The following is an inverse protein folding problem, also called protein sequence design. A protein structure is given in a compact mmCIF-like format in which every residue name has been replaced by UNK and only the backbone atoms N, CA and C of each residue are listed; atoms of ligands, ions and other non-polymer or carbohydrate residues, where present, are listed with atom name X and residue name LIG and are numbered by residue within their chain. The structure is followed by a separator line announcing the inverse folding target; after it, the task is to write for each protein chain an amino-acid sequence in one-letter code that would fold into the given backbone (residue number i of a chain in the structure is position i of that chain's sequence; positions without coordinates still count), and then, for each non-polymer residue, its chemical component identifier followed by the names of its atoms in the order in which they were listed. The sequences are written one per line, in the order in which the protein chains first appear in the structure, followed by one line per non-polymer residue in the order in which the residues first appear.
data_IF_613622485237
#
_entry.id   IF_613622485237
#
_cell.length_a   1.000
_cell.length_b   1.000
_cell.length_c   1.000
_cell.angle_alpha   90.00
_cell.angle_beta   90.00
_cell.angle_gamma   90.00
#
_symmetry.space_group_name_H-M   'P 1'
#
loop_
_entity.id
_entity.type
_entity.pdbx_description
1 polymer ?
#
# COMPACT_ATOMS: atom_id res chain seq x y z
N UNK A 1 9.41 4.77 6.27
CA UNK A 1 8.80 5.45 4.71
C UNK A 1 8.77 6.75 4.95
N UNK A 2 9.24 7.81 4.24
CA UNK A 2 9.42 9.80 4.13
C UNK A 2 8.81 9.77 2.99
N UNK A 3 7.39 10.29 3.22
CA UNK A 3 7.40 11.07 1.71
C UNK A 3 7.60 12.40 2.15
N UNK A 4 8.21 12.85 0.71
CA UNK A 4 9.55 13.81 0.68
C UNK A 4 8.38 15.08 0.75
N UNK A 5 7.67 15.30 -0.44
CA UNK A 5 7.05 16.48 -0.99
C UNK A 5 5.16 16.28 -0.14
N UNK A 6 4.99 15.00 0.58
CA UNK A 6 3.21 15.10 0.63
C UNK A 6 2.58 14.50 -0.80
N UNK A 7 1.10 14.45 0.15
CA UNK A 7 0.54 13.56 -0.81
C UNK A 7 0.80 12.43 -1.51
N UNK A 8 1.98 11.83 -1.69
CA UNK A 8 2.31 11.07 -2.62
C UNK A 8 1.87 9.14 -1.77
N UNK A 9 0.34 8.87 -2.30
CA UNK A 9 0.53 7.27 -2.22
C UNK A 9 1.10 6.24 -2.73
N UNK A 10 1.65 5.38 -1.78
CA UNK A 10 2.48 4.12 -1.76
C UNK A 10 2.12 2.99 -1.57
N UNK A 11 1.59 2.42 -2.95
CA UNK A 11 1.22 0.94 -2.30
C UNK A 11 2.33 -0.25 -1.99
N UNK A 12 2.26 -1.09 -1.48
CA UNK A 12 3.23 -1.85 -0.89
C UNK A 12 2.55 -2.98 -0.71
N UNK A 13 3.21 -4.10 -0.43
CA UNK A 13 2.83 -5.38 -0.74
C UNK A 13 4.01 -6.18 0.49
N UNK A 14 3.35 -6.88 1.58
CA UNK A 14 4.69 -7.98 2.30
C UNK A 14 4.29 -9.50 2.33
N UNK A 15 5.69 -9.57 2.03
CA UNK A 15 5.63 -11.20 1.85
C UNK A 15 6.83 -11.60 3.08
N UNK A 16 6.07 -13.12 3.99
CA UNK A 16 7.60 -13.78 4.38
C UNK A 16 8.35 -14.17 3.51
N UNK A 17 9.71 -13.79 3.88
CA UNK A 17 10.83 -13.84 2.72
C UNK A 17 11.00 -15.34 2.16
N UNK A 18 11.15 -16.35 3.03
CA UNK A 18 11.16 -17.81 3.68
C UNK A 18 10.26 -18.36 2.49
N UNK A 19 9.12 -18.30 2.52
CA UNK A 19 7.79 -18.48 2.05
C UNK A 19 6.61 -17.40 1.61
N UNK A 20 6.87 -17.22 0.17
CA UNK A 20 6.35 -16.18 -0.78
C UNK A 20 4.67 -16.48 -0.67
N UNK A 21 4.04 -17.69 -0.28
CA UNK A 21 2.95 -17.86 -0.36
C UNK A 21 2.32 -17.21 0.99
N UNK A 22 3.06 -16.99 2.22
CA UNK A 22 2.10 -16.55 3.44
C UNK A 22 3.19 -15.13 3.63
N UNK A 23 2.07 -13.85 3.25
CA UNK A 23 1.96 -13.11 2.94
C UNK A 23 1.17 -12.07 3.46
N UNK A 24 1.25 -10.66 3.22
CA UNK A 24 0.47 -10.54 3.99
C UNK A 24 -1.51 -10.14 3.72
N UNK A 25 -2.78 -10.40 4.89
CA UNK A 25 -3.98 -10.20 4.31
C UNK A 25 -4.30 -9.05 5.26
N UNK A 26 -4.82 -8.62 4.62
CA UNK A 26 -5.62 -7.12 4.92
C UNK A 26 -6.92 -7.43 5.94
N UNK A 27 -7.50 -8.72 5.27
CA UNK A 27 -8.92 -9.66 6.15
C UNK A 27 -8.15 -10.19 7.20
N UNK A 28 -7.16 -10.60 8.21
CA UNK A 28 -7.04 -11.04 8.81
C UNK A 28 -6.21 -9.91 9.98
N UNK A 29 -5.37 -8.93 9.16
CA UNK A 29 -5.43 -7.70 10.18
C UNK A 29 -6.41 -7.41 10.40
N UNK A 30 -7.50 -6.86 9.68
CA UNK A 30 -8.33 -6.04 10.09
C UNK A 30 -9.16 -7.10 11.42
N UNK A 31 -9.56 -8.06 10.78
CA UNK A 31 -10.16 -8.99 11.85
C UNK A 31 -9.34 -9.04 13.08
N UNK A 32 -8.19 -9.08 13.35
CA UNK A 32 -7.60 -9.46 14.67
C UNK A 32 -7.74 -7.57 15.40
N UNK A 33 -7.36 -6.60 14.44
CA UNK A 33 -7.10 -5.43 15.41
C UNK A 33 -8.78 -4.55 15.67
N UNK A 34 -9.73 -5.20 14.99
CA UNK A 34 -10.81 -4.29 14.93
C UNK A 34 -11.23 -3.48 14.44
N UNK A 35 -10.23 -2.87 13.15
CA UNK A 35 -10.59 -1.89 12.78
C UNK A 35 -10.02 -1.80 11.07
N UNK A 36 -10.87 -1.30 10.32
CA UNK A 36 -10.58 -1.07 8.60
C UNK A 36 -8.84 -0.22 8.99
N UNK A 37 -8.46 0.91 9.53
CA UNK A 37 -7.43 2.00 9.91
C UNK A 37 -6.28 1.19 9.94
N UNK A 38 -4.98 1.73 9.20
CA UNK A 38 -4.02 1.34 9.46
C UNK A 38 -2.74 2.44 10.20
N UNK A 39 -2.71 1.96 11.40
CA UNK A 39 -2.06 3.04 11.68
C UNK A 39 -0.86 2.90 13.21
N UNK A 40 -0.08 3.60 13.76
CA UNK A 40 0.69 3.28 15.04
C UNK A 40 0.02 1.73 15.55
N UNK A 41 0.78 1.07 16.35
CA UNK A 41 -0.26 -0.06 17.19
C UNK A 41 -0.24 -1.49 16.00
N UNK A 42 -0.86 -1.13 15.00
CA UNK A 42 -1.28 -2.23 13.83
C UNK A 42 -0.13 -3.20 13.57
N UNK A 43 -0.57 -4.32 13.54
CA UNK A 43 0.65 -5.58 13.35
C UNK A 43 -0.23 -5.86 12.09
N UNK A 44 0.78 -6.38 11.30
CA UNK A 44 0.89 -6.70 9.48
C UNK A 44 0.54 -8.37 9.84
N UNK A 45 -0.34 -8.89 9.46
CA UNK A 45 -0.79 -10.31 10.19
C UNK A 45 -1.31 -10.61 8.40
N UNK A 46 -0.20 -11.86 8.82
CA UNK A 46 -0.64 -12.51 7.07
C UNK A 46 -0.85 -14.17 6.87
N UNK A 47 -0.90 -14.81 5.71
CA UNK A 47 -2.38 -15.41 5.28
C UNK A 47 -1.91 -16.67 6.25
N UNK A 48 -0.66 -16.48 6.61
CA UNK A 48 -0.31 -18.16 7.99
C UNK A 48 -0.63 -18.09 9.36
N UNK A 49 -1.25 -16.36 9.88
CA UNK A 49 -1.04 -16.25 11.09
C UNK A 49 0.12 -15.13 11.81
N UNK A 50 0.87 -15.32 11.23
CA UNK A 50 2.03 -14.64 11.32
C UNK A 50 2.05 -13.35 11.59
N UNK A 51 2.99 -12.30 12.14
CA UNK A 51 2.82 -11.08 12.25
C UNK A 51 4.20 -10.96 11.76
N UNK A 52 3.87 -10.32 10.13
CA UNK A 52 5.14 -10.09 9.26
C UNK A 52 6.17 -8.46 10.14
N UNK A 53 5.59 -7.75 10.06
CA UNK A 53 5.83 -6.14 10.74
C UNK A 53 4.88 -5.52 11.40
N UNK A 54 5.05 -4.43 12.27
CA UNK A 54 4.39 -3.74 13.53
C UNK A 54 4.48 -2.26 12.76
N UNK A 55 3.53 -1.63 12.20
CA UNK A 55 3.62 0.39 12.58
C UNK A 55 3.66 0.49 14.13
N UNK A 56 5.01 0.76 14.34
CA UNK A 56 5.82 1.78 15.47
C UNK A 56 5.55 3.23 15.51
N UNK A 57 5.55 3.60 14.47
CA UNK A 57 4.77 5.24 14.59
C UNK A 57 4.28 5.95 12.92
N UNK A 58 3.53 6.18 13.09
CA UNK A 58 2.90 6.93 12.13
C UNK A 58 2.63 8.72 12.15
N UNK A 59 3.19 9.47 11.36
CA UNK A 59 2.92 10.65 11.54
C UNK A 59 1.48 11.48 10.47
N UNK A 60 0.92 10.72 9.75
CA UNK A 60 0.17 10.50 9.17
C UNK A 60 -1.16 10.86 9.46
N UNK A 61 -1.52 8.93 10.13
CA UNK A 61 -2.76 8.99 11.36
C UNK A 61 -3.67 8.49 10.12
N UNK A 62 -3.30 8.24 9.00
CA UNK A 62 -4.25 7.14 8.53
C UNK A 62 -4.07 6.96 7.03
N UNK A 63 -4.20 5.57 6.98
CA UNK A 63 -3.48 5.08 5.77
C UNK A 63 -4.81 3.62 5.39
N UNK A 64 -4.94 3.18 4.26
CA UNK A 64 -6.12 2.55 3.39
C UNK A 64 -5.66 0.93 3.47
N UNK A 65 -6.56 -0.14 3.27
CA UNK A 65 -6.57 -1.65 2.70
C UNK A 65 -7.65 -2.02 1.88
N UNK A 66 -8.58 -1.50 2.24
CA UNK A 66 -9.55 -1.51 1.14
C UNK A 66 -9.47 -1.41 -0.19
N UNK A 67 -8.58 -0.34 -0.77
CA UNK A 67 -8.19 -0.19 -2.10
C UNK A 67 -7.47 -0.99 -2.71
N UNK A 68 -7.61 -1.81 -3.61
CA UNK A 68 -6.67 -2.73 -4.44
C UNK A 68 -5.73 -1.67 -4.90
N UNK A 69 -4.68 -1.89 -5.44
CA UNK A 69 -3.42 -1.19 -6.52
C UNK A 69 -4.48 -0.97 -7.80
N UNK A 70 -3.62 0.07 -8.16
CA UNK A 70 -4.26 0.67 -9.61
C UNK A 70 -3.73 -0.10 -10.62
N UNK A 71 -4.17 -0.43 -11.90
CA UNK A 71 -4.08 -1.35 -13.03
C UNK A 71 -4.80 -0.87 -13.98
N UNK A 72 -4.30 -1.25 -15.31
CA UNK A 72 -5.15 -1.21 -16.37
C UNK A 72 -6.25 -1.26 -16.54
N UNK A 73 -6.96 -2.21 -16.19
CA UNK A 73 -8.31 -2.49 -16.02
C UNK A 73 -8.76 -1.24 -15.32
N UNK A 74 -8.62 -1.08 -14.24
CA UNK A 74 -9.38 -0.54 -13.11
C UNK A 74 -9.34 0.84 -14.02
N UNK A 75 -8.21 1.66 -14.77
CA UNK A 75 -8.41 2.69 -14.80
C UNK A 75 -9.06 2.98 -16.23
N UNK A 76 -9.12 1.72 -16.75
CA UNK A 76 -9.90 1.75 -18.11
C UNK A 76 -11.52 2.11 -17.76
N UNK A 77 -11.83 1.58 -16.78
CA UNK A 77 -13.56 0.85 -16.20
C UNK A 77 -13.47 2.37 -15.59
N UNK A 78 -12.76 3.07 -14.66
CA UNK A 78 -13.13 4.36 -13.85
C UNK A 78 -12.52 5.60 -14.69
N UNK A 79 -11.93 5.75 -15.64
CA UNK A 79 -11.47 6.83 -16.12
C UNK A 79 -11.28 6.59 -17.97
N UNK A 80 -11.87 5.75 -18.80
CA UNK A 80 -12.05 5.76 -20.14
C UNK A 80 -10.91 4.33 -20.48
N UNK A 81 -11.56 4.23 -21.52
CA UNK A 81 -10.24 3.15 -22.21
C UNK A 81 -8.96 3.73 -22.56
N UNK A 82 -8.76 5.14 -23.17
CA UNK A 82 -7.70 5.90 -23.25
C UNK A 82 -6.62 5.65 -22.38
N UNK A 83 -6.85 5.35 -21.16
CA UNK A 83 -6.31 5.41 -19.95
C UNK A 83 -5.46 4.06 -19.90
N UNK A 84 -6.01 3.31 -20.45
CA UNK A 84 -5.36 1.79 -20.03
C UNK A 84 -3.88 1.64 -20.26
N UNK A 85 -3.28 2.70 -20.89
CA UNK A 85 -1.84 2.34 -21.36
C UNK A 85 -1.20 3.39 -20.27
N UNK A 86 -1.61 4.21 -19.36
CA UNK A 86 -0.72 4.51 -18.38
C UNK A 86 -0.58 3.41 -17.70
N UNK A 87 1.06 3.63 -16.64
CA UNK A 87 1.66 3.37 -15.81
C UNK A 87 0.48 3.05 -14.32
N UNK A 88 0.99 1.90 -13.76
CA UNK A 88 0.05 1.39 -12.99
C UNK A 88 0.85 0.76 -12.06
N UNK A 89 0.61 0.62 -10.72
CA UNK A 89 0.74 -0.32 -9.51
C UNK A 89 1.04 -1.64 -9.72
N UNK A 90 0.16 -2.20 -10.49
CA UNK A 90 0.31 -3.59 -11.01
C UNK A 90 0.80 -3.87 -11.95
N UNK A 91 1.28 -2.84 -12.67
CA UNK A 91 2.06 -3.19 -13.67
C UNK A 91 3.84 -3.33 -13.53
N UNK A 92 3.94 -1.94 -11.94
CA UNK A 92 4.93 -2.15 -11.83
C UNK A 92 5.18 -3.50 -10.64
N UNK A 93 4.26 -3.89 -10.52
CA UNK A 93 4.36 -4.88 -9.68
C UNK A 93 4.78 -6.18 -10.52
N UNK A 94 3.72 -6.30 -11.07
CA UNK A 94 3.96 -7.52 -12.22
C UNK A 94 5.87 -7.62 -13.05
N UNK A 95 6.05 -6.65 -12.72
CA UNK A 95 7.63 -6.06 -13.38
C UNK A 95 8.37 -6.68 -12.44
N UNK A 96 8.59 -6.47 -11.54
CA UNK A 96 9.37 -7.24 -10.65
C UNK A 96 9.19 -8.33 -10.16
N UNK A 97 7.73 -8.47 -9.81
CA UNK A 97 7.09 -10.04 -9.36
C UNK A 97 8.14 -11.20 -10.54
N UNK A 98 7.94 -10.72 -12.07
CA UNK A 98 8.60 -11.54 -12.90
C UNK A 98 9.92 -11.67 -12.57
N UNK A 99 10.67 -11.14 -12.13
CA UNK A 99 12.31 -11.11 -11.51
C UNK A 99 12.60 -11.69 -10.50
N UNK A 100 11.87 -11.74 -9.89
CA UNK A 100 11.64 -12.69 -8.38
C UNK A 100 10.95 -14.06 -8.65
N UNK A 101 10.82 -14.60 -9.75
CA UNK A 101 10.39 -16.11 -10.34
C UNK A 101 8.54 -16.11 -9.90
N UNK A 102 7.68 -15.15 -9.11
CA UNK A 102 6.28 -14.69 -9.24
C UNK A 102 5.27 -15.03 -10.26
N UNK A 103 4.05 -15.16 -10.13
CA UNK A 103 3.14 -14.61 -11.09
C UNK A 103 2.59 -14.02 -11.29
N UNK A 104 1.10 -13.58 -11.72
CA UNK A 104 0.69 -12.64 -11.59
C UNK A 104 -0.60 -13.01 -10.70
N UNK A 105 -1.16 -14.61 -9.75
CA UNK A 105 -1.48 -15.06 -8.70
C UNK A 105 -0.80 -14.33 -7.48
N UNK A 106 0.63 -14.13 -7.62
CA UNK A 106 0.79 -14.21 -6.54
C UNK A 106 1.10 -12.80 -5.93
N UNK A 107 0.62 -11.97 -6.66
CA UNK A 107 0.61 -10.53 -5.98
C UNK A 107 -1.13 -10.22 -4.99
N UNK A 108 -0.82 -10.00 -3.87
CA UNK A 108 -1.63 -9.77 -2.67
C UNK A 108 -2.54 -8.58 -2.35
N UNK A 109 -2.97 -8.55 -1.39
CA UNK A 109 -3.40 -7.18 -0.60
C UNK A 109 -2.55 -6.24 -0.77
N UNK A 110 -2.54 -4.56 -0.88
CA UNK A 110 -1.48 -3.89 -0.42
C UNK A 110 -2.22 -2.88 0.68
N UNK A 111 -1.41 -2.35 1.07
CA UNK A 111 -1.23 -1.26 2.10
C UNK A 111 -0.61 0.29 1.08
N UNK A 112 -1.94 0.99 1.03
CA UNK A 112 -1.57 2.38 0.76
C UNK A 112 -1.23 3.32 1.82
N UNK A 113 -0.26 3.35 1.93
CA UNK A 113 0.40 4.22 3.05
C UNK A 113 -0.02 5.70 2.38
N UNK A 114 0.14 6.76 3.46
CA UNK A 114 -0.02 8.18 2.71
C UNK A 114 -1.73 8.18 2.02
N UNK A 115 -2.29 7.15 1.35
CA UNK A 115 -3.40 7.16 0.51
C UNK A 115 -4.99 7.85 1.31
N UNK A 116 -5.45 8.69 1.46
CA UNK A 116 -6.46 9.00 2.27
C UNK A 116 -8.41 8.46 1.43
N UNK A 117 -8.57 7.31 2.14
CA UNK A 117 -9.78 6.71 1.87
C UNK A 117 -10.77 6.42 2.90
N UNK A 118 -11.20 7.86 2.63
CA UNK A 118 -12.74 7.40 3.78
C UNK A 118 -13.38 6.74 4.04
N UNK A 119 -14.08 6.06 4.56
CA UNK A 119 -15.53 5.29 4.83
C UNK A 119 -16.53 6.21 5.42
N UNK A 120 -17.44 6.46 4.76
CA UNK A 120 -18.53 6.80 4.90
C UNK A 120 -19.38 6.08 6.26
N UNK A 121 -20.41 6.67 7.21
CA UNK A 121 -21.78 6.20 7.89
C UNK A 121 -22.43 5.28 6.66
N UNK A 122 -22.35 5.44 5.67
CA UNK A 122 -23.50 4.84 4.44
C UNK A 122 -22.60 3.51 3.78
N UNK A 123 -21.65 3.16 4.26
CA UNK A 123 -20.35 2.45 3.77
C UNK A 123 -19.62 3.01 2.70
N UNK A 124 -20.30 3.78 1.98
CA UNK A 124 -19.24 4.37 0.61
C UNK A 124 -17.62 4.76 1.00
N UNK A 125 -16.96 4.82 0.07
CA UNK A 125 -15.59 4.71 0.12
C UNK A 125 -15.42 5.29 -1.42
N UNK A 126 -14.60 6.56 -1.22
CA UNK A 126 -13.94 7.83 -1.87
C UNK A 126 -12.08 7.64 -2.26
N UNK A 127 -11.80 7.66 -2.81
CA UNK A 127 -10.26 8.40 -3.19
C UNK A 127 -10.76 9.94 -3.24
N UNK A 128 -10.07 10.47 -1.83
CA UNK A 128 -9.91 11.91 -1.80
C UNK A 128 -8.66 12.46 -1.92
N UNK A 129 -8.26 13.92 -1.60
CA UNK A 129 -7.27 14.80 -1.32
C UNK A 129 -6.03 13.72 -0.32
N UNK A 130 -4.83 13.38 -0.45
CA UNK A 130 -4.06 12.98 0.58
C UNK A 130 -3.74 14.23 1.49
N UNK A 131 -3.68 13.36 2.70
CA UNK A 131 -3.52 14.49 4.38
C UNK A 131 -1.91 14.68 4.48
N UNK A 132 -1.66 14.23 3.80
CA UNK A 132 0.59 13.49 4.37
C UNK A 132 0.87 15.34 3.78
N UNK A 133 2.18 15.25 4.57
CA UNK A 133 2.57 16.73 4.62
C UNK A 133 4.39 16.04 3.56
N UNK A 134 4.89 17.11 3.14
CA UNK A 134 6.38 17.18 3.34
C UNK A 134 7.31 16.63 4.71
N UNK A 135 7.92 15.22 4.61
CA UNK A 135 8.46 14.42 6.04
C UNK A 135 7.55 13.92 6.57
N UNK A 136 6.44 13.35 6.73
CA UNK A 136 5.13 12.80 6.92
C UNK A 136 5.62 11.17 6.90
N UNK A 137 5.86 10.51 7.77
CA UNK A 137 6.44 9.40 7.86
C UNK A 137 5.58 8.16 8.48
N UNK A 138 6.17 7.04 7.87
CA UNK A 138 5.47 5.54 8.53
C UNK A 138 6.93 5.06 9.53
N UNK A 139 6.76 4.15 10.28
CA UNK A 139 8.15 3.74 10.83
C UNK A 139 7.58 2.07 10.97
N UNK A 140 8.19 1.38 10.86
CA UNK A 140 7.63 -0.27 10.62
C UNK A 140 9.17 -1.10 11.19
N UNK A 141 8.50 -1.63 12.34
CA UNK A 141 9.51 -2.90 12.97
C UNK A 141 9.18 -4.92 12.24
N UNK A 142 10.18 -4.65 11.66
CA UNK A 142 9.96 -6.38 10.88
C UNK A 142 10.12 -7.07 12.31
N UNK A 143 9.13 -7.93 12.29
CA UNK A 143 9.28 -9.11 13.24
C UNK A 143 9.62 -10.39 12.83
N UNK A 144 9.92 -10.40 11.52
CA UNK A 144 10.32 -11.48 10.90
C UNK A 144 11.03 -11.16 9.60
N UNK A 145 12.24 -11.99 8.55
CA UNK A 145 12.80 -11.46 7.59
C UNK A 145 11.85 -11.39 6.31
N UNK A 146 11.37 -10.22 5.80
CA UNK A 146 9.89 -9.83 4.84
C UNK A 146 10.02 -9.32 3.75
N UNK A 147 10.39 -9.73 2.85
CA UNK A 147 10.47 -9.30 1.58
C UNK A 147 9.34 -7.73 1.24
N UNK A 148 9.36 -7.14 0.64
CA UNK A 148 8.58 -5.78 0.85
C UNK A 148 8.60 -5.46 -0.71
N UNK A 149 7.58 -5.34 -1.72
CA UNK A 149 7.20 -4.71 -2.63
C UNK A 149 6.77 -3.56 -2.52
N UNK A 150 6.88 -2.79 -3.24
CA UNK A 150 6.64 -1.02 -2.99
C UNK A 150 6.71 -0.27 -4.39
N UNK A 151 5.62 0.41 -4.56
CA UNK A 151 5.01 0.59 -5.85
C UNK A 151 4.75 1.85 -5.71
N UNK A 152 5.73 2.97 -5.85
CA UNK A 152 5.40 4.66 -5.66
C UNK A 152 3.93 4.68 -6.35
N UNK A 153 2.87 5.20 -6.45
CA UNK A 153 1.71 5.24 -7.38
C UNK A 153 1.84 6.16 -8.60
N UNK A 154 1.77 5.40 -9.36
CA UNK A 154 1.89 6.52 -10.76
C UNK A 154 0.41 7.68 -11.16
N UNK A 155 -0.26 7.24 -10.04
CA UNK A 155 -1.80 7.15 -10.47
C UNK A 155 -2.06 9.16 -10.77
N UNK A 156 -2.66 9.38 -11.87
CA UNK A 156 -3.05 11.13 -12.46
C UNK A 156 -4.35 11.04 -12.57
N UNK A 157 -5.45 10.01 -12.73
CA UNK A 157 -6.42 10.57 -12.98
C UNK A 157 -7.51 10.44 -11.76
N UNK A 158 -6.90 10.84 -10.09
CA UNK A 158 -7.70 10.63 -8.88
C UNK A 158 -6.98 11.99 -7.88
N UNK A 159 -7.33 11.58 -7.04
CA UNK A 159 -6.52 12.86 -6.14
C UNK A 159 -5.62 12.07 -4.98
N UNK A 160 -5.10 10.70 -5.35
CA UNK A 160 -4.65 9.76 -4.46
C UNK A 160 -3.15 10.72 -4.13
N UNK A 161 -2.50 11.03 -5.05
CA UNK A 161 -1.11 11.80 -5.17
C UNK A 161 -1.01 13.45 -5.21
N UNK A 162 -2.21 13.97 -5.24
CA UNK A 162 -2.45 15.18 -5.40
C UNK A 162 -2.01 15.52 -6.83
N UNK A 163 -2.62 14.61 -7.86
CA UNK A 163 -2.05 14.48 -9.38
C UNK A 163 -0.80 14.73 -9.90
N UNK A 164 -0.25 14.92 -9.25
CA UNK A 164 1.32 15.05 -9.11
C UNK A 164 2.18 13.94 -8.03
N UNK A 165 3.14 12.38 -8.80
CA UNK A 165 3.70 11.46 -8.14
C UNK A 165 4.88 12.82 -8.12
N UNK A 166 5.50 12.08 -6.69
CA UNK A 166 6.45 12.32 -6.18
C UNK A 166 7.43 11.79 -5.28
N UNK A 167 8.92 11.89 -5.17
CA UNK A 167 9.74 10.64 -4.99
C UNK A 167 9.16 10.19 -3.03
N UNK A 168 9.60 9.16 -2.61
CA UNK A 168 9.48 8.81 -1.51
C UNK A 168 10.72 8.38 -1.25
N UNK A 169 11.48 8.70 0.55
CA UNK A 169 12.76 7.53 1.09
C UNK A 169 11.75 6.43 1.49
N UNK A 170 13.10 5.38 1.32
CA UNK A 170 13.10 4.15 2.91
C UNK A 170 14.31 4.55 2.72
N UNK A 171 14.27 3.87 4.31
CA UNK A 171 15.28 4.13 5.48
C UNK A 171 15.19 2.93 5.69
N UNK A 172 16.42 2.04 5.69
CA UNK A 172 15.98 0.51 6.68
C UNK A 172 17.61 1.02 7.49
N UNK A 173 17.43 0.75 9.27
CA UNK A 173 18.56 0.33 9.99
C UNK A 173 18.02 -0.99 10.92
N UNK A 174 19.28 -1.39 11.89
CA UNK A 174 18.95 -2.21 13.18
C UNK A 174 18.63 -1.46 14.29
N UNK A 175 18.01 -2.51 15.20
CA UNK A 175 17.08 -1.90 15.80
C UNK A 175 18.47 -1.57 17.30
#
# INVERSE_FOLDING_TARGET
MVDLEGCQAVDTLFYNNDNLNDRYSANDTIREQGSIFITTGTKLISTDDNVLMEIVEDTCGNHDTLGGHCSAESNSVRFGLDKKYMHSCRDNYLTIAAQLEMSPKDITNNINFFMNVPVEENGHLAIVDGISKPGDYVEMVAHMDTLVLISNCPQLNNPCNGYNPTPIQLIIWDK
#
